data_IF_053625497068
#
_entry.id   IF_053625497068
#
_cell.length_a   1.000
_cell.length_b   1.000
_cell.length_c   1.000
_cell.angle_alpha   90.00
_cell.angle_beta   90.00
_cell.angle_gamma   90.00
#
_symmetry.space_group_name_H-M   'P 1'
#
loop_
_entity.id
_entity.type
_entity.pdbx_description
1 polymer ?
#
# COMPACT_ATOMS: atom_id res chain seq x y z
N UNK A 1 25.76 -19.25 -26.23
CA UNK A 1 26.12 -19.28 -24.37
C UNK A 1 25.16 -19.31 -23.78
N UNK A 2 24.33 -20.24 -23.19
CA UNK A 2 23.60 -20.88 -22.49
C UNK A 2 23.10 -19.85 -21.25
N UNK A 3 22.38 -19.29 -21.16
CA UNK A 3 21.62 -18.31 -20.13
C UNK A 3 20.52 -19.63 -18.94
N UNK A 4 21.50 -20.12 -18.09
CA UNK A 4 21.28 -21.06 -17.44
C UNK A 4 20.04 -19.93 -15.97
N UNK A 5 18.48 -19.76 -16.80
CA UNK A 5 17.85 -18.78 -16.12
C UNK A 5 17.22 -19.71 -14.57
N UNK A 6 18.00 -19.90 -13.97
CA UNK A 6 17.32 -20.71 -12.28
C UNK A 6 16.08 -19.57 -12.07
N UNK A 7 14.90 -19.94 -12.15
CA UNK A 7 13.76 -19.02 -11.68
C UNK A 7 13.63 -20.68 -10.09
N UNK A 8 13.32 -19.24 -9.10
CA UNK A 8 13.66 -19.83 -7.37
C UNK A 8 12.15 -20.65 -7.74
N UNK A 9 11.99 -22.04 -7.51
CA UNK A 9 11.03 -22.82 -7.43
C UNK A 9 10.51 -22.03 -5.80
N UNK A 10 9.27 -21.33 -5.86
CA UNK A 10 8.79 -20.90 -4.71
C UNK A 10 8.03 -22.65 -4.30
N UNK A 11 8.57 -23.34 -2.96
CA UNK A 11 8.24 -24.74 -2.95
C UNK A 11 6.35 -24.68 -2.23
N UNK A 12 6.72 -23.25 -1.29
CA UNK A 12 4.91 -23.73 -1.38
C UNK A 12 3.43 -23.64 -2.59
N UNK A 13 3.80 -22.98 -3.95
CA UNK A 13 3.27 -22.98 -5.07
C UNK A 13 3.05 -24.17 -5.51
N UNK A 14 3.89 -25.54 -5.13
CA UNK A 14 3.91 -26.71 -5.49
C UNK A 14 2.47 -27.62 -5.32
N UNK A 15 2.10 -28.25 -6.33
CA UNK A 15 0.87 -29.61 -5.69
C UNK A 15 1.48 -29.51 -4.75
N UNK A 16 -0.06 -30.34 -4.07
CA UNK A 16 -0.09 -31.28 -2.50
C UNK A 16 0.64 -32.20 -2.46
N UNK A 17 0.75 -33.03 -3.68
CA UNK A 17 1.16 -34.50 -4.14
C UNK A 17 3.08 -34.32 -4.15
N UNK A 18 3.44 -33.42 -4.20
CA UNK A 18 4.48 -32.82 -4.63
C UNK A 18 5.82 -33.24 -3.41
N UNK A 19 6.35 -34.74 -3.68
CA UNK A 19 7.63 -34.22 -2.59
C UNK A 19 8.47 -33.33 -1.58
N UNK A 20 8.67 -32.35 -2.40
CA UNK A 20 9.48 -30.84 -2.40
C UNK A 20 8.65 -30.44 -1.72
N UNK A 21 7.31 -29.88 -1.37
CA UNK A 21 6.08 -29.75 -0.99
C UNK A 21 6.24 -30.24 0.82
N UNK A 22 5.34 -31.57 0.22
CA UNK A 22 5.68 -32.44 1.61
C UNK A 22 6.96 -32.31 2.31
N UNK A 23 8.50 -32.72 1.91
CA UNK A 23 9.46 -32.31 3.06
C UNK A 23 9.78 -31.16 3.73
N UNK A 24 9.07 -29.39 2.90
CA UNK A 24 9.13 -28.38 3.30
C UNK A 24 8.30 -28.27 4.47
N UNK A 25 6.76 -28.71 4.09
CA UNK A 25 5.56 -29.08 5.20
C UNK A 25 6.26 -29.57 6.63
N UNK A 26 6.92 -30.50 6.74
CA UNK A 26 7.46 -31.89 7.06
C UNK A 26 8.51 -30.72 8.03
N UNK A 27 9.20 -30.24 7.53
CA UNK A 27 10.37 -29.08 8.09
C UNK A 27 9.95 -28.09 8.67
N UNK A 28 8.32 -27.56 8.44
CA UNK A 28 8.02 -26.23 9.09
C UNK A 28 7.32 -26.39 10.36
N UNK A 29 6.70 -28.36 10.80
CA UNK A 29 6.47 -28.65 11.74
C UNK A 29 7.72 -28.73 12.89
N UNK A 30 8.83 -29.09 12.88
CA UNK A 30 9.91 -28.56 13.56
C UNK A 30 10.33 -27.29 14.50
N UNK A 31 10.01 -26.50 13.32
CA UNK A 31 10.12 -24.75 13.68
C UNK A 31 9.88 -24.17 15.10
N UNK A 32 10.23 -23.45 15.75
CA UNK A 32 10.04 -22.85 16.77
C UNK A 32 8.87 -21.61 16.14
N UNK A 33 8.18 -21.76 17.18
CA UNK A 33 7.21 -20.83 16.16
C UNK A 33 8.37 -18.82 16.36
N UNK A 34 8.08 -18.21 15.35
CA UNK A 34 8.30 -16.88 15.77
C UNK A 34 8.03 -16.47 16.71
N UNK A 35 9.29 -15.40 17.53
CA UNK A 35 9.44 -15.30 18.83
C UNK A 35 8.66 -14.54 19.60
N UNK A 36 8.31 -13.46 18.33
CA UNK A 36 6.84 -12.60 18.33
C UNK A 36 5.62 -12.87 18.28
N UNK A 37 5.31 -14.37 17.92
CA UNK A 37 4.01 -15.02 17.98
C UNK A 37 2.73 -15.01 18.97
N UNK A 38 1.86 -14.15 19.10
CA UNK A 38 0.98 -13.99 20.25
C UNK A 38 1.03 -12.81 20.59
N UNK A 39 2.28 -12.19 20.34
CA UNK A 39 2.53 -10.61 20.78
C UNK A 39 1.94 -9.55 20.46
N UNK A 40 1.65 -8.97 21.39
CA UNK A 40 1.21 -7.17 20.60
C UNK A 40 1.78 -6.15 21.48
N UNK A 41 1.42 -5.03 20.59
CA UNK A 41 2.39 -4.00 21.43
C UNK A 41 2.09 -3.76 22.84
N UNK A 42 0.84 -4.05 23.30
CA UNK A 42 -0.23 -4.13 24.42
C UNK A 42 1.13 -4.80 25.48
N UNK A 43 0.99 -6.31 24.95
CA UNK A 43 1.19 -7.36 26.08
C UNK A 43 3.16 -7.46 25.32
N UNK A 44 4.21 -6.93 24.93
CA UNK A 44 5.57 -7.25 24.85
C UNK A 44 6.04 -5.86 24.02
N UNK A 45 7.14 -5.28 25.39
CA UNK A 45 7.49 -4.34 25.27
C UNK A 45 8.50 -3.81 23.98
N UNK A 46 9.02 -5.06 23.60
CA UNK A 46 10.36 -5.38 22.43
C UNK A 46 9.00 -5.24 20.93
N UNK A 47 8.18 -5.41 21.05
CA UNK A 47 7.12 -5.30 19.60
C UNK A 47 6.46 -3.49 19.87
N UNK A 48 6.31 -3.77 20.69
CA UNK A 48 5.95 -1.85 21.37
C UNK A 48 6.75 -1.06 20.52
N UNK A 49 8.62 -1.16 21.10
CA UNK A 49 9.19 -0.37 20.99
C UNK A 49 9.88 -0.36 19.54
N UNK A 50 9.35 -1.63 18.35
CA UNK A 50 9.12 -1.54 16.65
C UNK A 50 8.11 -0.76 16.01
N UNK A 51 7.24 -1.08 16.59
CA UNK A 51 6.18 -0.30 16.54
C UNK A 51 6.15 1.61 16.72
N UNK A 52 6.71 1.88 18.00
CA UNK A 52 7.01 3.07 17.81
C UNK A 52 8.18 3.53 17.19
N UNK A 53 9.22 3.10 16.73
CA UNK A 53 10.41 3.04 15.48
C UNK A 53 9.60 3.34 14.28
N UNK A 54 8.68 2.51 14.00
CA UNK A 54 8.32 2.63 12.80
C UNK A 54 7.64 3.70 12.30
N UNK A 55 6.42 3.90 13.11
CA UNK A 55 5.85 5.07 13.44
C UNK A 55 6.73 6.19 13.61
N UNK A 56 7.86 6.77 14.11
CA UNK A 56 8.55 7.89 14.64
C UNK A 56 9.18 8.32 13.01
N UNK A 57 9.58 7.02 12.44
CA UNK A 57 11.00 7.13 10.81
C UNK A 57 9.89 6.98 9.77
N UNK A 58 8.16 7.01 10.39
CA UNK A 58 7.13 7.25 9.53
C UNK A 58 7.51 5.99 7.98
N UNK A 59 7.64 4.97 8.70
CA UNK A 59 8.27 4.00 7.88
C UNK A 59 6.49 2.94 7.70
N UNK A 60 5.93 2.68 6.81
CA UNK A 60 4.63 1.76 6.24
C UNK A 60 5.84 0.99 5.57
N UNK A 61 4.50 -0.13 5.53
CA UNK A 61 4.79 -1.66 4.51
C UNK A 61 5.45 -1.69 3.16
N UNK A 62 4.79 0.48 2.75
CA UNK A 62 4.89 0.47 1.22
C UNK A 62 6.16 1.71 0.91
N UNK A 63 6.94 1.77 2.12
CA UNK A 63 8.35 2.63 2.54
C UNK A 63 8.84 2.32 1.01
N UNK A 64 9.61 0.93 1.30
CA UNK A 64 10.36 0.32 -0.11
C UNK A 64 10.04 0.85 -1.09
N UNK A 65 8.50 0.15 -1.58
CA UNK A 65 7.89 0.41 -3.00
C UNK A 65 8.01 1.32 -3.14
N UNK A 66 7.91 3.03 -2.22
CA UNK A 66 7.82 4.39 -3.15
C UNK A 66 9.03 4.48 -3.08
N UNK A 67 10.11 4.32 -2.42
CA UNK A 67 11.79 4.87 -2.87
C UNK A 67 11.80 4.15 -4.05
N UNK A 68 11.66 3.18 -4.74
CA UNK A 68 12.06 2.50 -5.30
C UNK A 68 11.18 3.44 -6.51
N UNK A 69 9.83 3.64 -6.95
CA UNK A 69 9.05 4.14 -7.45
C UNK A 69 9.48 6.05 -7.98
N UNK A 70 9.97 6.37 -6.69
CA UNK A 70 10.45 7.50 -7.04
C UNK A 70 11.89 7.24 -7.58
N UNK A 71 12.86 6.47 -7.45
CA UNK A 71 14.09 6.08 -7.89
C UNK A 71 13.96 5.92 -9.42
N UNK A 72 12.65 5.20 -9.93
CA UNK A 72 12.21 5.09 -11.08
C UNK A 72 11.80 6.37 -11.83
N UNK A 73 11.63 7.25 -11.40
CA UNK A 73 10.93 8.23 -11.77
C UNK A 73 9.08 7.86 -12.07
N UNK A 74 8.89 6.96 -11.37
CA UNK A 74 7.13 7.13 -11.74
C UNK A 74 6.72 7.67 -10.87
N UNK A 75 7.17 8.18 -9.75
CA UNK A 75 6.68 8.96 -8.84
C UNK A 75 7.49 10.02 -8.45
N UNK A 76 7.04 11.17 -8.15
CA UNK A 76 8.04 12.20 -7.76
C UNK A 76 8.78 12.40 -6.49
N UNK A 77 9.69 12.62 -6.05
CA UNK A 77 10.42 12.79 -4.93
C UNK A 77 9.85 13.72 -3.99
N UNK A 78 9.65 14.94 -4.65
CA UNK A 78 9.41 16.37 -4.57
C UNK A 78 8.15 17.19 -5.34
N UNK A 79 7.15 17.25 -4.49
CA UNK A 79 6.52 18.13 -5.19
C UNK A 79 6.33 19.35 -4.95
N UNK A 80 6.07 19.68 -6.11
CA UNK A 80 5.42 21.79 -5.86
C UNK A 80 4.64 21.97 -4.81
N UNK A 81 4.96 22.75 -4.26
CA UNK A 81 3.47 23.73 -3.68
C UNK A 81 2.24 23.71 -4.67
N UNK A 82 1.42 23.36 -3.56
CA UNK A 82 0.26 24.05 -4.71
C UNK A 82 0.08 25.58 -4.97
N UNK A 83 -0.47 25.79 -6.14
CA UNK A 83 -0.53 27.30 -5.90
C UNK A 83 -1.97 27.54 -5.35
N UNK A 84 -1.88 28.57 -4.57
CA UNK A 84 -3.47 29.00 -3.55
C UNK A 84 -4.04 29.68 -4.56
N UNK A 85 -4.91 29.23 -4.97
CA UNK A 85 -5.75 30.21 -6.57
C UNK A 85 -7.34 29.64 -5.95
N UNK A 86 -8.37 30.67 -6.87
CA UNK A 86 -9.56 30.04 -6.55
C UNK A 86 -9.99 28.85 -6.85
N UNK A 87 -9.55 28.03 -8.17
CA UNK A 87 -9.82 26.62 -8.25
C UNK A 87 -9.41 25.75 -7.52
N UNK A 88 -8.08 25.73 -6.72
CA UNK A 88 -7.59 25.15 -5.84
C UNK A 88 -8.47 25.02 -4.37
N UNK A 89 -8.67 25.99 -4.01
CA UNK A 89 -9.60 26.11 -2.80
C UNK A 89 -11.20 25.59 -3.16
N UNK A 90 -11.75 25.51 -4.37
CA UNK A 90 -13.04 24.91 -4.91
C UNK A 90 -12.77 23.46 -4.73
N UNK A 91 -11.93 23.18 -5.75
CA UNK A 91 -11.52 21.73 -5.71
C UNK A 91 -11.57 21.10 -4.14
N UNK A 92 -10.77 21.75 -3.54
CA UNK A 92 -10.80 21.27 -1.80
C UNK A 92 -12.12 21.05 -1.19
N UNK A 93 -12.83 22.22 -1.65
CA UNK A 93 -13.98 22.79 -0.93
C UNK A 93 -14.83 21.17 -1.02
N UNK A 94 -15.09 21.22 -2.78
CA UNK A 94 -15.66 19.89 -3.55
C UNK A 94 -15.77 18.58 -2.93
N UNK A 95 -14.17 18.14 -2.97
CA UNK A 95 -13.60 17.24 -2.50
C UNK A 95 -13.60 16.98 -0.67
N UNK A 96 -13.51 17.65 -0.12
CA UNK A 96 -13.83 18.11 1.43
C UNK A 96 -15.47 18.02 1.93
N UNK A 97 -16.01 18.37 1.22
CA UNK A 97 -17.50 18.06 1.50
C UNK A 97 -18.02 17.06 1.35
N UNK A 98 -18.32 17.32 0.03
CA UNK A 98 -19.15 15.75 -0.67
C UNK A 98 -18.23 14.61 -1.29
N UNK A 99 -16.87 15.15 -1.47
CA UNK A 99 -15.99 13.66 -1.88
C UNK A 99 -15.67 12.70 -1.24
N UNK A 100 -16.20 11.87 -1.67
CA UNK A 100 -15.61 10.20 -0.98
C UNK A 100 -14.53 9.60 -1.35
N UNK A 101 -13.35 9.26 -0.90
CA UNK A 101 -12.05 8.55 -1.57
C UNK A 101 -12.54 7.19 -1.32
N UNK A 102 -12.31 6.32 -2.09
CA UNK A 102 -12.87 4.80 -1.89
C UNK A 102 -11.57 3.84 -2.08
N UNK A 103 -11.01 3.36 -1.41
CA UNK A 103 -9.63 1.95 -1.89
C UNK A 103 -11.04 0.77 -2.35
N UNK A 104 -9.92 0.14 -3.49
CA UNK A 104 -10.43 -1.34 -3.56
C UNK A 104 -9.06 -1.63 -4.10
N UNK A 105 -9.32 -3.48 -3.92
CA UNK A 105 -8.15 -3.82 -4.06
C UNK A 105 -7.13 -4.11 -5.02
N UNK A 106 -7.20 -3.37 -6.74
CA UNK A 106 -6.32 -3.32 -7.30
C UNK A 106 -6.48 -1.75 -7.76
N UNK A 107 -6.98 -0.70 -7.01
CA UNK A 107 -7.51 0.42 -8.01
C UNK A 107 -7.93 1.37 -6.68
N UNK A 108 -7.61 3.26 -6.54
CA UNK A 108 -8.21 3.64 -5.67
C UNK A 108 -9.49 4.53 -7.08
N UNK A 109 -10.53 4.64 -5.99
CA UNK A 109 -11.65 5.46 -7.00
C UNK A 109 -11.80 6.57 -6.02
N UNK A 110 -11.55 7.77 -6.54
CA UNK A 110 -12.43 9.06 -6.13
C UNK A 110 -13.56 9.40 -6.57
N UNK A 111 -14.62 9.60 -6.00
CA UNK A 111 -16.20 9.79 -6.06
C UNK A 111 -16.35 11.17 -5.79
N UNK A 112 -16.73 12.18 -6.57
CA UNK A 112 -16.77 13.43 -5.96
C UNK A 112 -18.77 13.20 -6.60
N UNK A 113 -19.65 13.39 -4.98
CA UNK A 113 -20.79 13.36 -5.59
C UNK A 113 -21.16 15.25 -5.13
N UNK A 114 -21.82 15.45 -6.74
CA UNK A 114 -22.52 17.11 -6.73
C UNK A 114 -23.73 17.07 -6.07
N UNK A 115 -24.20 18.68 -5.29
CA UNK A 115 -25.79 18.93 -5.11
C UNK A 115 -26.35 18.92 -6.26
N UNK A 116 -27.38 18.01 -6.33
CA UNK A 116 -28.30 18.52 -7.70
C UNK A 116 -28.92 19.84 -7.61
N UNK A 117 -28.93 20.68 -6.72
CA UNK A 117 -29.14 21.85 -6.75
C UNK A 117 -28.56 23.03 -7.78
N UNK A 118 -27.53 22.31 -8.04
CA UNK A 118 -26.05 22.96 -8.88
C UNK A 118 -25.60 22.32 -9.84
N UNK A 119 -26.73 21.46 -10.99
CA UNK A 119 -26.11 20.70 -12.09
C UNK A 119 -25.43 20.57 -13.17
N UNK A 120 -25.02 22.47 -13.06
CA UNK A 120 -23.76 22.67 -14.02
C UNK A 120 -22.03 22.61 -13.39
N UNK A 121 -22.73 22.32 -12.34
CA UNK A 121 -20.78 22.04 -11.32
C UNK A 121 -20.62 21.06 -12.09
N UNK A 122 -20.98 19.82 -12.79
CA UNK A 122 -21.14 18.50 -13.37
C UNK A 122 -19.78 18.87 -14.37
N UNK A 123 -20.07 20.43 -15.42
CA UNK A 123 -19.51 20.78 -16.22
C UNK A 123 -18.05 21.19 -15.90
N UNK A 124 -17.41 21.54 -15.00
CA UNK A 124 -16.37 22.39 -14.62
C UNK A 124 -15.69 21.73 -13.73
N UNK A 125 -16.15 20.57 -13.59
CA UNK A 125 -15.13 19.10 -12.78
C UNK A 125 -14.57 18.19 -13.93
N UNK A 126 -16.12 18.11 -14.87
CA UNK A 126 -15.36 17.05 -15.62
C UNK A 126 -14.05 17.58 -16.91
N UNK A 127 -13.63 18.08 -17.15
CA UNK A 127 -13.14 18.89 -17.97
C UNK A 127 -11.40 18.78 -17.27
N UNK A 128 -11.11 18.13 -16.06
CA UNK A 128 -9.73 17.72 -16.29
C UNK A 128 -9.71 16.14 -16.49
#
# INVERSE_FOLDING_TARGET
MIINNHFPVLVQLLPKNDPRRSKWVKSLKKRPPPWDKGKSKETDLRVKKISDTFKRKKIDNFSKWRDEMKRCGKIRSIYPDFVKSNDLAFLIGITLGDGNIQNFPRTDRLLISLNAKYPGLVNDVALV
#
